data_IF_717543908150
#
_entry.id   IF_717543908150
#
_cell.length_a   1.000
_cell.length_b   1.000
_cell.length_c   1.000
_cell.angle_alpha   90.00
_cell.angle_beta   90.00
_cell.angle_gamma   90.00
#
_symmetry.space_group_name_H-M   'P 1'
#
loop_
_entity.id
_entity.type
_entity.pdbx_description
1 polymer ?
#
# COMPACT_ATOMS: atom_id res chain seq x y z
N UNK A 1 -14.28 7.23 -13.87
CA UNK A 1 -13.23 6.03 -14.24
C UNK A 1 -12.42 6.28 -12.41
N UNK A 2 -12.36 6.08 -11.71
CA UNK A 2 -11.39 5.16 -10.39
C UNK A 2 -10.09 4.80 -11.11
N UNK A 3 -8.81 5.24 -11.33
CA UNK A 3 -7.46 4.80 -11.53
C UNK A 3 -7.11 3.76 -10.71
N UNK A 4 -6.69 2.88 -10.90
CA UNK A 4 -5.51 1.95 -10.45
C UNK A 4 -5.27 1.97 -8.55
N UNK A 5 -4.64 3.13 -9.28
CA UNK A 5 -4.51 3.67 -7.32
C UNK A 5 -5.64 4.30 -6.15
N UNK A 6 -6.48 4.55 -7.11
CA UNK A 6 -7.68 5.05 -6.26
C UNK A 6 -8.87 3.41 -5.86
N UNK A 7 -8.49 2.41 -6.88
CA UNK A 7 -8.84 0.89 -6.56
C UNK A 7 -8.06 0.47 -5.43
N UNK A 8 -6.88 0.59 -5.45
CA UNK A 8 -6.06 0.08 -4.17
C UNK A 8 -6.55 0.64 -3.28
N UNK A 9 -6.39 1.82 -2.85
CA UNK A 9 -7.01 2.25 -1.57
C UNK A 9 -8.17 1.95 -1.14
N UNK A 10 -9.23 2.25 -2.22
CA UNK A 10 -10.57 1.72 -1.63
C UNK A 10 -10.49 0.18 -1.40
N UNK A 11 -9.84 -1.00 -1.80
CA UNK A 11 -9.63 -2.30 -1.44
C UNK A 11 -8.92 -2.18 -0.04
N UNK A 12 -7.41 -1.50 0.01
CA UNK A 12 -6.53 -1.51 1.44
C UNK A 12 -8.02 -1.22 2.07
N UNK A 13 -8.62 -0.28 2.41
CA UNK A 13 -9.44 0.24 3.64
C UNK A 13 -10.86 -0.62 3.76
N UNK A 14 -11.66 -1.28 2.76
CA UNK A 14 -12.52 -1.81 3.01
C UNK A 14 -12.09 -3.29 2.99
N UNK A 15 -11.20 -3.81 2.45
CA UNK A 15 -10.43 -5.52 2.39
C UNK A 15 -9.54 -5.85 3.38
N UNK A 16 -8.77 -5.04 4.10
CA UNK A 16 -7.65 -5.11 4.87
C UNK A 16 -7.57 -4.54 6.19
N UNK A 17 -6.52 -4.71 7.15
CA UNK A 17 -6.27 -4.19 8.06
C UNK A 17 -4.98 -3.20 8.13
N UNK A 18 -3.97 -3.09 6.41
CA UNK A 18 -2.93 -2.48 6.63
C UNK A 18 -2.55 -1.26 7.14
N UNK A 19 -2.05 -0.36 7.72
CA UNK A 19 -1.91 0.95 8.32
C UNK A 19 -2.10 1.87 6.95
N UNK A 20 -2.65 3.36 7.17
CA UNK A 20 -2.61 3.81 5.69
C UNK A 20 -0.90 4.39 5.04
N UNK A 21 -0.21 4.22 6.81
CA UNK A 21 1.11 4.81 6.05
C UNK A 21 2.17 3.71 5.45
N UNK A 22 1.66 2.08 5.34
CA UNK A 22 1.97 0.83 4.38
C UNK A 22 1.33 1.06 3.62
N UNK A 23 -0.04 1.57 2.88
CA UNK A 23 -0.22 2.10 1.98
C UNK A 23 -0.02 3.10 1.37
N UNK A 24 0.47 4.39 1.83
CA UNK A 24 0.72 5.29 1.21
C UNK A 24 2.40 4.88 1.33
N UNK A 25 3.26 4.45 1.83
CA UNK A 25 4.73 4.16 1.40
C UNK A 25 4.67 3.37 -0.17
N UNK A 26 3.35 2.48 -0.45
CA UNK A 26 3.59 1.56 -1.04
C UNK A 26 2.95 2.25 -2.45
N UNK A 27 2.49 3.54 -2.82
CA UNK A 27 1.83 4.12 -3.37
C UNK A 27 2.93 5.16 -3.72
N UNK A 28 3.64 5.69 -2.81
CA UNK A 28 4.94 6.93 -3.32
C UNK A 28 6.21 6.49 -3.04
N UNK A 29 6.55 5.48 -2.21
CA UNK A 29 7.78 5.12 -2.20
C UNK A 29 8.77 5.84 -1.62
N UNK A 30 8.54 6.51 -1.71
CA UNK A 30 9.98 7.92 -1.21
C UNK A 30 8.57 9.23 -0.19
N UNK A 31 8.94 8.57 0.79
CA UNK A 31 8.35 9.93 1.68
C UNK A 31 8.30 10.86 1.20
N UNK A 32 7.70 12.24 1.66
CA UNK A 32 8.03 13.45 1.42
C UNK A 32 9.04 14.11 2.48
N UNK A 33 8.87 13.38 3.24
CA UNK A 33 9.39 14.48 4.73
C UNK A 33 10.40 13.76 4.92
N UNK A 34 11.34 14.32 4.57
CA UNK A 34 13.41 13.97 5.16
C UNK A 34 13.39 13.80 6.68
N UNK A 35 12.62 14.27 7.60
CA UNK A 35 13.06 14.55 9.23
C UNK A 35 12.38 13.35 9.20
N UNK A 36 10.72 13.00 8.99
CA UNK A 36 10.16 11.41 9.42
C UNK A 36 10.82 10.54 9.18
N UNK A 37 11.57 10.54 8.17
CA UNK A 37 12.17 9.28 7.25
C UNK A 37 13.39 9.04 8.28
N UNK A 38 14.42 10.02 9.23
CA UNK A 38 15.51 9.88 9.10
C UNK A 38 15.17 8.85 10.90
N UNK A 39 13.70 9.40 11.90
CA UNK A 39 13.31 8.48 12.53
C UNK A 39 12.27 7.61 12.14
N UNK A 40 12.30 6.87 11.02
CA UNK A 40 11.79 5.68 10.68
C UNK A 40 12.88 4.67 10.57
N UNK A 41 12.70 3.81 11.18
CA UNK A 41 14.06 2.67 10.87
C UNK A 41 13.73 1.46 10.44
N UNK A 42 12.62 1.73 9.51
CA UNK A 42 12.44 0.49 8.85
C UNK A 42 11.23 0.82 7.95
N UNK A 43 11.45 1.28 6.81
CA UNK A 43 10.31 1.85 5.19
C UNK A 43 9.35 0.55 5.07
N UNK A 44 9.13 -0.33 6.18
CA UNK A 44 7.91 -1.04 6.63
C UNK A 44 8.12 -2.41 4.91
N UNK A 45 9.31 -2.67 4.42
CA UNK A 45 9.41 -3.62 3.16
C UNK A 45 8.21 -4.58 3.18
N UNK A 46 8.86 -5.41 4.27
CA UNK A 46 8.07 -6.83 4.70
C UNK A 46 6.88 -6.73 4.50
N UNK A 47 6.09 -5.17 5.27
CA UNK A 47 4.65 -5.33 5.30
C UNK A 47 4.00 -4.79 4.11
N UNK A 48 4.88 -3.71 3.01
CA UNK A 48 4.35 -4.01 2.26
C UNK A 48 4.16 -4.32 0.44
N UNK A 49 5.66 -5.29 1.34
CA UNK A 49 5.54 -6.78 0.10
C UNK A 49 4.54 -7.47 0.44
N UNK A 50 3.91 -7.70 1.76
CA UNK A 50 3.12 -8.90 1.96
C UNK A 50 1.42 -8.16 1.34
N UNK A 51 1.12 -6.82 1.34
CA UNK A 51 0.37 -5.85 1.10
C UNK A 51 0.68 -6.18 -0.25
N UNK A 52 1.20 -5.81 -1.26
CA UNK A 52 1.18 -5.99 -2.50
C UNK A 52 1.18 -7.90 -3.15
N UNK A 53 1.17 -8.25 -2.69
CA UNK A 53 1.02 -9.53 -2.81
C UNK A 53 -0.53 -9.81 -2.63
N UNK A 54 -1.20 -9.37 -1.34
CA UNK A 54 -2.46 -9.56 -1.56
C UNK A 54 -2.73 -8.62 -2.42
N UNK A 55 -2.84 -7.51 -2.75
CA UNK A 55 -3.25 -6.95 -3.77
C UNK A 55 -3.09 -7.57 -5.01
N UNK A 56 -1.59 -7.91 -5.40
CA UNK A 56 -1.87 -8.89 -6.67
C UNK A 56 -3.05 -9.80 -6.88
N UNK A 57 -2.96 -10.45 -5.86
CA UNK A 57 -4.18 -11.85 -5.71
C UNK A 57 -5.47 -11.28 -6.06
N UNK A 58 -5.78 -9.98 -5.23
CA UNK A 58 -6.84 -9.57 -5.31
C UNK A 58 -6.98 -8.96 -7.04
N UNK A 59 -6.23 -7.90 -7.35
CA UNK A 59 -6.20 -7.73 -8.80
C UNK A 59 -6.36 -8.29 -10.23
N UNK A 60 -5.80 -9.60 -9.50
CA UNK A 60 -5.08 -10.78 -10.55
C UNK A 60 -6.48 -11.84 -10.68
N UNK A 61 -7.10 -11.96 -9.40
CA UNK A 61 -8.05 -13.26 -9.49
C UNK A 61 -9.61 -12.37 -10.46
N UNK A 62 -9.09 -12.91 -11.96
CA UNK A 62 -10.35 -12.75 -12.82
C UNK A 62 -11.89 -12.90 -11.92
N UNK A 63 -12.87 -11.93 -11.92
CA UNK A 63 -13.82 -11.56 -11.78
C UNK A 63 -14.59 -13.30 -11.79
N UNK A 64 -15.14 -12.94 -10.72
CA UNK A 64 -16.53 -13.69 -10.55
C UNK A 64 -17.10 -13.10 -11.30
#
# INVERSE_FOLDING_TARGET
MHGFRSTFRDWAAESTSYPREVCELALAHSRQDKVEAAYFRGDLFEKRQSMMNDWAVYATASGK
#
